data_IF_477048460296
#
_entry.id   IF_477048460296
#
_cell.length_a   1.000
_cell.length_b   1.000
_cell.length_c   1.000
_cell.angle_alpha   90.00
_cell.angle_beta   90.00
_cell.angle_gamma   90.00
#
_symmetry.space_group_name_H-M   'P 1'
#
loop_
_entity.id
_entity.type
_entity.pdbx_description
1 polymer ?
#
# COMPACT_ATOMS: atom_id res chain seq x y z
N UNK A 1 -16.60 -14.66 -2.17
CA UNK A 1 -15.30 -13.95 -1.59
C UNK A 1 -15.16 -13.12 -3.38
N UNK A 2 -15.33 -11.85 -3.15
CA UNK A 2 -15.19 -11.24 -4.21
C UNK A 2 -13.63 -10.82 -4.79
N UNK A 3 -13.31 -11.16 -5.60
CA UNK A 3 -11.77 -10.71 -6.34
C UNK A 3 -11.65 -10.03 -7.33
N UNK A 4 -11.50 -8.69 -7.04
CA UNK A 4 -11.56 -7.72 -8.15
C UNK A 4 -9.66 -7.18 -7.99
N UNK A 5 -9.62 -7.67 -9.49
CA UNK A 5 -7.89 -7.77 -10.34
C UNK A 5 -8.75 -5.79 -10.90
N UNK A 6 -7.17 -5.56 -11.47
CA UNK A 6 -7.09 -4.06 -11.56
C UNK A 6 -5.99 -4.29 -12.79
N UNK A 7 -6.60 -3.96 -14.35
CA UNK A 7 -5.38 -4.43 -15.55
C UNK A 7 -4.63 -3.10 -15.92
N UNK A 8 -5.13 -2.22 -14.85
CA UNK A 8 -3.89 -1.05 -14.82
C UNK A 8 -2.78 -0.93 -13.50
N UNK A 9 -1.79 -0.17 -13.50
CA UNK A 9 -0.27 -0.49 -12.91
C UNK A 9 -0.23 0.71 -11.96
N UNK A 10 -0.62 0.48 -10.65
CA UNK A 10 -0.26 2.19 -9.86
C UNK A 10 0.99 2.55 -9.13
N UNK A 11 1.45 3.16 -9.42
CA UNK A 11 2.77 3.45 -8.91
C UNK A 11 3.00 3.48 -6.89
N UNK A 12 1.79 3.56 -6.86
CA UNK A 12 1.46 3.78 -4.91
C UNK A 12 0.06 2.75 -4.73
N UNK A 13 0.15 2.11 -3.76
CA UNK A 13 -1.00 1.46 -2.60
C UNK A 13 -1.04 1.72 -1.97
N UNK A 14 -2.18 2.60 -1.23
CA UNK A 14 -2.20 2.66 -0.18
C UNK A 14 -3.15 1.93 1.26
N UNK A 15 -2.53 1.36 1.87
CA UNK A 15 -3.03 0.05 2.82
C UNK A 15 -3.50 0.41 4.14
N UNK A 16 -4.66 0.37 4.40
CA UNK A 16 -5.30 0.66 5.79
C UNK A 16 -5.38 -0.61 6.91
N UNK A 17 -5.28 -1.76 6.15
CA UNK A 17 -5.51 -3.24 7.02
C UNK A 17 -4.51 -4.12 6.53
N UNK A 18 -4.02 -4.98 6.81
CA UNK A 18 -3.54 -6.57 6.83
C UNK A 18 -4.63 -7.12 6.03
N UNK A 19 -5.84 -7.00 6.29
CA UNK A 19 -6.34 -7.99 5.17
C UNK A 19 -6.91 -7.15 3.93
N UNK A 20 -6.99 -5.88 3.99
CA UNK A 20 -6.74 -4.98 2.50
C UNK A 20 -5.18 -5.76 1.62
N UNK A 21 -4.44 -5.88 2.81
CA UNK A 21 -3.55 -6.18 1.81
C UNK A 21 -3.32 -7.68 1.24
N UNK A 22 -3.72 -8.53 1.88
CA UNK A 22 -3.89 -9.66 1.55
C UNK A 22 -4.89 -10.33 0.18
N UNK A 23 -6.01 -9.75 0.59
CA UNK A 23 -7.20 -9.38 -0.34
C UNK A 23 -6.41 -8.81 -1.92
N UNK A 24 -5.66 -7.20 -2.10
CA UNK A 24 -5.37 -6.94 -3.15
C UNK A 24 -4.08 -7.72 -4.01
N UNK A 25 -2.90 -8.02 -3.06
CA UNK A 25 -2.01 -9.38 -3.21
C UNK A 25 -2.64 -10.30 -4.05
N UNK A 26 -3.68 -11.00 -3.50
CA UNK A 26 -4.02 -11.99 -4.16
C UNK A 26 -4.85 -12.29 -5.64
N UNK A 27 -5.25 -10.96 -6.02
CA UNK A 27 -5.66 -10.38 -7.10
C UNK A 27 -5.07 -9.88 -8.15
N UNK A 28 -3.89 -9.11 -7.32
CA UNK A 28 -2.93 -8.23 -8.00
C UNK A 28 -1.48 -8.88 -7.87
N UNK A 29 -0.93 -9.22 -7.82
CA UNK A 29 0.31 -9.91 -7.31
C UNK A 29 1.61 -9.24 -8.31
N UNK A 30 1.10 -8.79 -9.46
CA UNK A 30 2.23 -8.12 -10.55
C UNK A 30 2.84 -6.65 -10.41
N UNK A 31 1.61 -5.78 -9.79
CA UNK A 31 1.10 -4.68 -10.85
C UNK A 31 1.76 -3.41 -10.13
N UNK A 32 2.27 -3.70 -8.83
CA UNK A 32 2.51 -2.53 -7.80
C UNK A 32 3.74 -2.79 -7.04
N UNK A 33 4.89 -1.65 -7.52
CA UNK A 33 6.21 -1.84 -6.56
C UNK A 33 6.49 -1.18 -4.86
N UNK A 34 5.15 -0.17 -5.13
CA UNK A 34 5.32 0.94 -3.76
C UNK A 34 3.90 0.51 -3.34
N UNK A 35 4.00 0.31 -1.52
CA UNK A 35 2.84 0.35 -0.85
C UNK A 35 3.28 1.53 0.63
N UNK A 36 2.24 1.84 0.60
CA UNK A 36 2.36 2.82 1.89
C UNK A 36 1.22 2.61 2.96
N UNK A 37 1.64 1.81 3.82
CA UNK A 37 0.75 1.22 5.23
C UNK A 37 0.14 2.47 6.13
N UNK A 38 -0.49 2.51 6.40
CA UNK A 38 -1.17 3.48 7.86
C UNK A 38 -0.48 3.12 8.97
N UNK A 39 0.03 1.33 9.12
CA UNK A 39 1.01 1.03 10.52
C UNK A 39 1.86 -0.35 10.43
N UNK A 40 2.75 -0.39 11.43
CA UNK A 40 3.29 -1.81 11.07
C UNK A 40 3.03 -2.65 11.10
N UNK A 41 1.51 -3.01 12.00
CA UNK A 41 1.07 -4.22 11.41
C UNK A 41 0.72 -4.54 9.93
N UNK A 42 0.06 -3.59 9.44
CA UNK A 42 -0.07 -3.70 7.93
C UNK A 42 0.95 -3.83 6.97
N UNK A 43 1.82 -2.72 7.34
CA UNK A 43 3.38 -3.22 6.76
C UNK A 43 4.07 -4.73 6.46
N UNK A 44 3.56 -5.16 7.71
CA UNK A 44 4.71 -5.93 7.95
C UNK A 44 3.89 -7.27 6.73
N UNK A 45 2.62 -7.46 6.34
CA UNK A 45 1.90 -8.20 5.66
C UNK A 45 2.29 -7.59 3.90
N UNK A 46 2.12 -6.12 4.02
CA UNK A 46 2.82 -5.98 2.85
C UNK A 46 4.06 -5.99 2.54
N UNK A 47 5.06 -6.40 3.28
CA UNK A 47 6.40 -6.58 2.81
C UNK A 47 6.67 -7.92 2.60
N UNK A 48 5.49 -8.80 2.49
CA UNK A 48 5.46 -9.76 1.68
C UNK A 48 4.75 -9.94 0.35
N UNK A 49 4.35 -9.05 -0.51
CA UNK A 49 3.67 -8.50 -2.04
C UNK A 49 4.35 -7.38 -2.24
N UNK A 50 4.81 -6.75 -2.18
CA UNK A 50 5.64 -5.53 -2.11
C UNK A 50 6.88 -5.34 -2.46
N UNK A 51 7.35 -4.73 -3.05
CA UNK A 51 8.73 -4.12 -2.98
C UNK A 51 9.69 -3.21 -2.32
N UNK A 52 8.74 -2.09 -2.11
CA UNK A 52 8.80 -1.12 -1.29
C UNK A 52 7.71 -0.53 -0.34
N UNK A 53 7.89 -0.75 0.80
CA UNK A 53 7.12 -0.76 1.78
C UNK A 53 7.06 0.77 2.52
N UNK A 54 6.45 1.51 3.02
CA UNK A 54 6.66 2.71 3.96
C UNK A 54 5.17 2.94 4.56
N UNK A 55 5.90 3.03 6.21
CA UNK A 55 4.87 3.25 6.61
C UNK A 55 4.66 4.44 7.34
N UNK A 56 3.54 5.11 7.58
CA UNK A 56 3.51 6.67 8.19
C UNK A 56 3.70 6.79 8.99
N UNK A 57 4.14 7.83 9.56
CA UNK A 57 4.05 8.25 10.89
C UNK A 57 3.21 7.99 11.82
N UNK A 58 1.79 8.34 11.60
CA UNK A 58 0.67 8.02 12.50
C UNK A 58 -0.41 7.24 11.63
N UNK A 59 -1.40 6.62 12.25
CA UNK A 59 -2.52 5.80 11.81
C UNK A 59 -3.41 6.91 11.79
N UNK A 60 -3.10 7.55 10.50
CA UNK A 60 -4.31 8.64 10.13
C UNK A 60 -4.24 8.64 8.74
N UNK A 61 -5.61 8.34 8.17
CA UNK A 61 -5.55 8.87 6.83
C UNK A 61 -4.66 9.94 6.30
N UNK A 62 -4.82 11.14 7.15
CA UNK A 62 -4.45 12.31 6.80
C UNK A 62 -3.29 12.19 6.62
N UNK A 63 -2.34 11.35 7.74
CA UNK A 63 -1.09 10.70 7.83
C UNK A 63 -0.30 10.13 6.43
N UNK A 64 -1.14 9.08 6.08
CA UNK A 64 -0.67 8.62 5.18
C UNK A 64 -0.59 9.10 3.59
N UNK A 65 -1.56 10.24 3.54
CA UNK A 65 -1.87 11.05 2.29
C UNK A 65 -0.92 12.11 2.26
N UNK A 66 -0.04 12.36 3.87
CA UNK A 66 1.20 13.20 3.75
C UNK A 66 2.43 13.04 3.79
N UNK A 67 2.35 11.25 3.71
CA UNK A 67 3.86 10.11 3.95
C UNK A 67 3.96 10.39 2.11
N UNK A 68 2.76 10.23 0.87
CA UNK A 68 2.31 10.29 -0.23
C UNK A 68 3.60 10.98 -0.80
N UNK A 69 2.52 12.17 -0.39
CA UNK A 69 3.19 13.60 -0.99
C UNK A 69 4.31 13.80 -0.61
N UNK A 70 5.19 12.91 0.98
CA UNK A 70 6.62 13.27 1.04
C UNK A 70 7.37 13.04 -0.25
N UNK A 71 6.62 11.66 -0.26
CA UNK A 71 7.58 10.74 -0.81
C UNK A 71 7.96 10.64 -2.66
N UNK A 72 6.40 11.43 -3.63
CA UNK A 72 6.00 11.82 -4.30
C UNK A 72 6.52 13.48 -4.75
N UNK A 73 6.72 14.16 -3.63
CA UNK A 73 7.13 15.42 -3.90
C UNK A 73 8.02 15.43 -5.06
N UNK A 74 7.88 15.63 -6.50
CA UNK A 74 8.49 15.58 -7.88
C UNK A 74 8.42 16.91 -7.50
N UNK A 75 10.14 17.35 -7.37
CA UNK A 75 10.63 18.82 -7.90
C UNK A 75 9.85 19.24 -9.49
#
# INVERSE_FOLDING_TARGET
MVKKSFSCTFDVVLCYSPRGVYAFAKANSTNTSTAICIGETTATAARNFFKTVIVAEEPSVAHVIKTVLKTYKND
#
